data_IF_485419075210
#
_entry.id   IF_485419075210
#
_cell.length_a   1.000
_cell.length_b   1.000
_cell.length_c   1.000
_cell.angle_alpha   90.00
_cell.angle_beta   90.00
_cell.angle_gamma   90.00
#
_symmetry.space_group_name_H-M   'P 1'
#
loop_
_entity.id
_entity.type
_entity.pdbx_description
1 polymer ?
#
# COMPACT_ATOMS: atom_id res chain seq x y z
N UNK A 1 -6.56 -16.62 7.15
CA UNK A 1 -5.73 -15.69 8.10
C UNK A 1 -6.13 -14.13 7.65
N UNK A 2 -5.61 -13.29 6.79
CA UNK A 2 -6.04 -12.02 6.63
C UNK A 2 -7.53 -11.70 7.34
N UNK A 3 -8.62 -12.22 6.66
CA UNK A 3 -10.07 -12.27 7.41
C UNK A 3 -10.36 -12.25 8.51
N UNK A 4 -9.81 -13.02 9.51
CA UNK A 4 -9.07 -13.44 11.31
C UNK A 4 -8.29 -12.55 11.85
N UNK A 5 -7.45 -11.69 11.04
CA UNK A 5 -6.46 -10.66 11.52
C UNK A 5 -7.18 -9.49 11.68
N UNK A 6 -7.72 -9.21 10.41
CA UNK A 6 -8.53 -7.59 10.10
C UNK A 6 -9.29 -7.51 10.63
N UNK A 7 -10.18 -8.30 11.40
CA UNK A 7 -11.47 -8.40 12.44
C UNK A 7 -11.43 -8.04 13.66
N UNK A 8 -10.21 -7.96 14.00
CA UNK A 8 -10.17 -7.38 15.82
C UNK A 8 -10.31 -5.97 15.64
N UNK A 9 -11.16 -5.03 16.69
CA UNK A 9 -11.51 -3.88 16.21
C UNK A 9 -10.42 -2.85 17.19
N UNK A 10 -9.73 -4.21 18.39
CA UNK A 10 -8.79 -3.16 19.15
C UNK A 10 -7.81 -2.67 17.92
N UNK A 11 -7.36 -3.50 16.95
CA UNK A 11 -6.06 -3.37 16.04
C UNK A 11 -6.77 -2.63 14.40
N UNK A 12 -6.61 -1.08 14.88
CA UNK A 12 -6.92 -0.17 13.82
C UNK A 12 -6.45 -0.14 12.91
N UNK A 13 -4.93 -0.50 12.39
CA UNK A 13 -4.15 -0.64 11.43
C UNK A 13 -4.61 -1.95 10.81
N UNK A 14 -4.72 -3.18 11.27
CA UNK A 14 -5.60 -4.19 10.73
C UNK A 14 -6.68 -4.23 10.17
N UNK A 15 -7.60 -3.28 10.99
CA UNK A 15 -9.42 -3.20 10.96
C UNK A 15 -9.15 -2.70 9.57
N UNK A 16 -8.60 -1.55 9.40
CA UNK A 16 -8.38 -0.59 7.65
C UNK A 16 -7.97 -1.31 6.78
N UNK A 17 -7.22 -2.39 6.53
CA UNK A 17 -6.82 -3.55 5.28
C UNK A 17 -7.60 -4.24 5.77
N UNK A 18 -8.39 -4.70 6.43
CA UNK A 18 -9.49 -5.42 6.39
C UNK A 18 -10.64 -4.81 5.59
N UNK A 19 -11.03 -3.61 5.83
CA UNK A 19 -12.44 -2.63 5.69
C UNK A 19 -11.26 -2.56 3.97
N UNK A 20 -10.69 -2.44 3.35
CA UNK A 20 -9.93 -2.11 2.26
C UNK A 20 -10.54 -3.73 1.02
N UNK A 21 -10.11 -4.81 1.65
CA UNK A 21 -10.30 -5.94 0.91
C UNK A 21 -11.75 -6.35 0.79
N UNK A 22 -12.00 -6.39 1.90
CA UNK A 22 -13.91 -6.74 1.95
C UNK A 22 -14.84 -5.84 1.92
N UNK A 23 -14.55 -4.94 1.31
CA UNK A 23 -15.22 -3.32 1.16
C UNK A 23 -16.01 -2.94 2.10
N UNK A 24 -16.92 -1.72 2.04
CA UNK A 24 -17.80 -1.02 2.94
C UNK A 24 -18.73 -1.74 3.95
N UNK A 25 -19.07 -2.80 3.17
CA UNK A 25 -20.23 -4.08 3.46
C UNK A 25 -19.47 -4.74 4.96
N UNK A 26 -18.19 -4.99 4.99
CA UNK A 26 -17.26 -5.49 5.85
C UNK A 26 -18.01 -5.35 7.35
N UNK A 27 -18.31 -6.54 8.71
CA UNK A 27 -18.55 -6.20 9.76
C UNK A 27 -17.82 -6.87 10.40
N UNK A 28 -17.30 -6.22 11.58
CA UNK A 28 -16.95 -6.83 12.88
C UNK A 28 -17.98 -6.47 13.99
N UNK A 29 -18.45 -7.52 14.58
CA UNK A 29 -18.87 -7.58 16.27
C UNK A 29 -20.72 -6.83 15.97
N UNK A 30 -20.81 -7.77 14.81
CA UNK A 30 -22.06 -7.20 14.41
C UNK A 30 -22.67 -6.11 13.31
N UNK A 31 -21.51 -5.29 13.17
CA UNK A 31 -21.57 -3.78 12.94
C UNK A 31 -20.63 -3.72 11.80
N UNK A 32 -20.72 -2.57 10.81
CA UNK A 32 -20.16 -1.77 10.03
C UNK A 32 -18.83 -2.00 10.24
N UNK A 33 -17.65 -2.51 9.94
CA UNK A 33 -16.25 -2.47 10.43
C UNK A 33 -15.61 -0.48 9.86
N UNK A 34 -16.42 0.09 8.75
CA UNK A 34 -16.23 1.24 9.10
C UNK A 34 -16.57 2.29 10.06
N UNK A 35 -17.86 1.53 10.74
CA UNK A 35 -18.08 2.76 11.48
C UNK A 35 -17.67 2.36 12.91
N UNK A 36 -17.15 0.88 13.32
CA UNK A 36 -16.02 1.17 14.70
C UNK A 36 -14.75 1.21 14.48
N UNK A 37 -14.20 1.42 12.87
CA UNK A 37 -13.02 2.21 12.86
C UNK A 37 -12.70 3.65 13.24
N UNK A 38 -13.96 4.38 12.71
CA UNK A 38 -13.96 5.64 12.70
C UNK A 38 -14.53 6.07 14.13
N UNK A 39 -15.59 5.49 14.50
CA UNK A 39 -15.84 5.93 15.76
C UNK A 39 -15.35 5.62 16.48
N UNK A 40 -14.33 4.62 17.01
CA UNK A 40 -13.44 4.38 18.26
C UNK A 40 -12.01 5.19 18.24
N UNK A 41 -11.47 5.53 16.64
CA UNK A 41 -10.33 5.82 16.63
C UNK A 41 -10.53 7.16 16.35
N UNK A 42 -11.49 8.00 15.60
CA UNK A 42 -11.34 9.79 15.12
C UNK A 42 -11.26 10.36 16.30
N UNK A 43 -10.09 11.48 16.42
CA UNK A 43 -10.08 11.93 17.17
C UNK A 43 -10.42 13.60 16.72
N UNK A 44 -10.00 14.79 17.78
CA UNK A 44 -10.15 16.15 16.93
C UNK A 44 -8.67 16.58 17.37
N UNK A 45 -8.00 17.07 16.86
CA UNK A 45 -6.65 18.02 17.14
C UNK A 45 -6.82 19.30 17.78
N UNK A 46 -5.72 20.10 18.28
CA UNK A 46 -5.82 21.21 19.03
C UNK A 46 -6.50 22.25 18.37
N UNK A 47 -6.55 22.08 17.23
CA UNK A 47 -6.81 23.18 16.09
C UNK A 47 -8.48 22.62 15.55
N UNK A 48 -8.94 21.60 16.58
CA UNK A 48 -10.09 21.12 16.12
C UNK A 48 -10.68 20.29 14.93
N UNK A 49 -9.65 19.83 14.08
CA UNK A 49 -9.74 18.88 13.20
C UNK A 49 -9.96 17.47 13.14
N UNK A 50 -10.50 16.97 12.58
CA UNK A 50 -10.91 15.42 12.80
C UNK A 50 -10.02 15.21 12.06
N UNK A 51 -9.43 13.61 12.40
CA UNK A 51 -8.02 13.51 12.03
C UNK A 51 -8.27 11.50 12.93
N UNK A 52 -7.17 11.14 12.55
CA UNK A 52 -6.78 9.77 13.23
C UNK A 52 -5.30 10.16 13.82
N UNK A 53 -4.91 9.57 15.22
CA UNK A 53 -3.99 9.88 15.75
C UNK A 53 -3.19 8.75 15.05
N UNK A 54 -1.49 9.39 14.93
CA UNK A 54 -0.57 8.15 14.86
C UNK A 54 -0.42 6.70 15.84
N UNK A 55 -0.45 7.13 16.67
CA UNK A 55 -0.95 6.35 18.00
C UNK A 55 -1.55 6.75 19.07
N UNK A 56 -1.53 5.63 19.80
CA UNK A 56 -2.52 5.98 21.24
C UNK A 56 -1.66 5.01 22.55
N UNK A 57 -1.36 5.47 23.83
CA UNK A 57 -0.34 4.76 24.27
C UNK A 57 0.36 3.55 24.08
N UNK A 58 1.04 4.27 22.98
CA UNK A 58 2.51 3.48 22.78
C UNK A 58 2.00 2.49 21.59
N UNK A 59 0.75 2.62 21.06
CA UNK A 59 0.30 1.91 20.06
C UNK A 59 0.47 2.60 18.48
N UNK A 60 0.86 2.22 17.18
CA UNK A 60 0.63 2.78 16.32
C UNK A 60 -1.33 2.61 15.82
N UNK A 61 -1.62 3.84 15.58
CA UNK A 61 -3.25 3.49 15.04
C UNK A 61 -3.05 4.22 13.43
N UNK A 62 -3.13 4.98 13.18
CA UNK A 62 -2.41 5.56 11.57
C UNK A 62 -1.21 6.18 11.58
N UNK A 63 -0.33 5.20 11.28
CA UNK A 63 0.97 5.35 11.11
C UNK A 63 1.59 6.30 9.70
N UNK A 64 0.74 6.45 8.90
CA UNK A 64 0.50 7.44 7.59
C UNK A 64 -0.96 8.24 7.63
N UNK A 65 -0.55 9.41 7.30
CA UNK A 65 -1.53 10.35 7.50
C UNK A 65 -2.34 10.31 6.41
N UNK A 66 -4.17 9.69 6.63
CA UNK A 66 -5.01 10.05 5.75
C UNK A 66 -4.91 8.53 5.34
N UNK A 67 -4.47 7.58 5.74
CA UNK A 67 -4.44 5.93 5.13
C UNK A 67 -5.80 5.75 5.25
N UNK A 68 -6.23 5.39 6.39
CA UNK A 68 -7.44 5.40 7.37
C UNK A 68 -8.50 6.07 6.27
N UNK A 69 -8.81 7.46 6.00
CA UNK A 69 -9.88 8.20 5.50
C UNK A 69 -9.72 8.09 3.83
N UNK A 70 -8.34 7.72 3.24
CA UNK A 70 -8.18 7.00 1.89
C UNK A 70 -9.08 5.90 1.50
N UNK A 71 -8.88 5.16 2.51
CA UNK A 71 -9.33 3.42 2.26
C UNK A 71 -10.85 3.42 2.70
N UNK A 72 -11.86 4.55 3.07
CA UNK A 72 -12.99 5.18 3.33
C UNK A 72 -13.48 5.17 2.27
N UNK A 73 -12.89 6.52 1.14
CA UNK A 73 -12.79 6.82 0.26
C UNK A 73 -12.86 5.64 -1.06
N UNK A 74 -12.12 4.96 -0.91
CA UNK A 74 -11.79 3.83 -2.06
C UNK A 74 -12.49 2.78 -1.79
N UNK A 75 -13.52 2.32 -0.64
CA UNK A 75 -14.19 1.66 -0.67
C UNK A 75 -15.51 2.23 -1.01
N UNK A 76 -15.89 2.69 -1.37
CA UNK A 76 -17.01 3.40 -1.55
C UNK A 76 -18.35 3.96 -0.39
N UNK A 77 -17.42 4.28 0.31
CA UNK A 77 -18.01 4.87 1.90
C UNK A 77 -18.67 6.46 1.47
N UNK A 78 -20.33 6.90 1.66
CA UNK A 78 -20.78 7.75 0.90
C UNK A 78 -19.90 8.88 1.42
N UNK A 79 -19.93 10.14 0.98
CA UNK A 79 -18.97 11.47 1.59
C UNK A 79 -20.52 11.77 2.53
N UNK A 80 -21.61 11.77 2.36
CA UNK A 80 -22.50 12.15 3.58
C UNK A 80 -22.95 10.70 4.63
N UNK A 81 -22.42 9.88 4.52
CA UNK A 81 -21.82 8.72 5.88
C UNK A 81 -21.49 9.41 7.06
N UNK A 82 -22.93 9.57 8.09
CA UNK A 82 -22.43 10.18 9.23
C UNK A 82 -21.90 9.50 9.87
N UNK A 83 -20.68 9.70 11.03
CA UNK A 83 -20.05 9.07 12.27
C UNK A 83 -20.84 9.82 13.63
N UNK A 84 -20.16 8.72 14.58
CA UNK A 84 -19.86 9.51 15.57
C UNK A 84 -18.96 9.34 16.51
N UNK A 85 -18.17 10.38 16.63
CA UNK A 85 -16.56 10.63 17.15
C UNK A 85 -16.90 9.97 18.84
N UNK A 86 -15.49 9.75 19.31
CA UNK A 86 -15.54 9.27 20.99
C UNK A 86 -16.59 10.08 21.66
N UNK A 87 -15.65 11.40 21.47
CA UNK A 87 -16.15 13.02 22.29
C UNK A 87 -18.03 12.88 21.97
N UNK A 88 -18.33 12.22 21.46
CA UNK A 88 -20.28 11.98 21.12
C UNK A 88 -20.36 13.48 19.71
N UNK A 89 -19.69 13.87 19.24
CA UNK A 89 -20.07 14.63 18.54
C UNK A 89 -20.11 13.98 16.85
N UNK A 90 -20.88 14.92 16.26
CA UNK A 90 -21.07 14.23 14.81
C UNK A 90 -20.86 14.65 14.06
N UNK A 91 -20.30 13.93 12.68
CA UNK A 91 -19.85 14.11 11.47
C UNK A 91 -19.80 13.31 10.20
N UNK A 92 -19.20 13.97 9.16
CA UNK A 92 -19.60 12.87 8.23
C UNK A 92 -18.16 12.84 7.37
N UNK A 93 -18.29 11.94 6.90
CA UNK A 93 -16.57 11.56 5.75
C UNK A 93 -16.03 12.91 4.90
N UNK A 94 -17.03 13.93 4.50
CA UNK A 94 -17.13 15.06 3.62
C UNK A 94 -16.22 15.58 4.89
N UNK A 95 -16.84 16.07 5.76
CA UNK A 95 -16.10 16.49 6.93
C UNK A 95 -14.59 16.47 7.79
N UNK A 96 -14.57 14.71 7.63
CA UNK A 96 -12.44 14.66 8.26
C UNK A 96 -12.32 14.10 6.99
N UNK A 97 -12.87 13.99 5.78
CA UNK A 97 -11.97 13.98 4.57
C UNK A 97 -11.42 15.71 4.13
N UNK A 98 -12.17 16.26 3.82
CA UNK A 98 -12.08 17.97 4.22
C UNK A 98 -10.67 18.67 5.41
N UNK A 99 -11.07 18.00 7.00
CA UNK A 99 -10.26 18.34 7.80
C UNK A 99 -9.00 17.64 7.71
N UNK A 100 -8.53 16.49 7.56
CA UNK A 100 -7.12 15.60 7.09
C UNK A 100 -6.78 16.32 5.41
N UNK A 101 -7.43 16.65 4.60
CA UNK A 101 -7.03 17.44 3.08
C UNK A 101 -6.29 18.71 3.54
N UNK A 102 -6.87 20.00 4.79
CA UNK A 102 -6.73 20.81 5.34
C UNK A 102 -4.86 20.92 6.00
N UNK A 103 -5.08 19.73 6.68
CA UNK A 103 -4.21 19.36 7.51
C UNK A 103 -2.83 19.12 6.15
N UNK A 104 -2.74 18.34 4.97
CA UNK A 104 -1.56 18.40 4.33
C UNK A 104 -1.07 19.82 3.92
N UNK A 105 0.14 19.47 4.41
CA UNK A 105 1.42 20.75 4.52
C UNK A 105 2.30 20.27 3.55
N UNK A 106 2.63 20.59 2.14
CA UNK A 106 3.71 20.21 1.19
C UNK A 106 5.20 19.94 2.18
N UNK A 107 5.81 19.55 2.19
CA UNK A 107 7.08 19.27 2.60
C UNK A 107 8.30 17.72 2.57
N UNK A 108 9.28 17.70 3.35
CA UNK A 108 9.92 16.92 3.35
C UNK A 108 10.90 16.68 2.53
N UNK A 109 12.46 16.09 2.66
CA UNK A 109 12.91 15.68 1.62
C UNK A 109 12.86 13.73 1.74
N UNK A 110 12.46 13.02 0.89
CA UNK A 110 12.05 13.80 -0.38
C UNK A 110 10.67 14.22 -0.46
N UNK A 111 10.22 15.04 -1.58
CA UNK A 111 8.72 14.88 -1.57
C UNK A 111 7.81 14.06 -1.84
N UNK A 112 6.90 14.06 -0.91
CA UNK A 112 5.69 13.22 -0.66
C UNK A 112 5.76 11.75 0.17
N UNK A 113 7.39 11.91 0.68
CA UNK A 113 7.53 10.48 1.35
C UNK A 113 6.73 10.13 2.34
N UNK A 114 5.95 10.85 3.02
CA UNK A 114 4.62 9.66 3.94
C UNK A 114 3.55 10.55 3.29
N UNK A 115 3.21 10.97 2.24
CA UNK A 115 2.13 12.34 1.84
C UNK A 115 1.63 11.60 1.05
N UNK A 116 1.67 10.36 0.18
CA UNK A 116 0.82 9.68 -0.62
C UNK A 116 -0.48 9.21 -0.40
N UNK A 117 -0.92 8.71 1.01
CA UNK A 117 -2.78 8.82 1.27
C UNK A 117 -3.25 10.38 1.18
N UNK A 118 -2.70 11.13 1.79
CA UNK A 118 -3.34 12.46 2.36
C UNK A 118 -3.46 13.05 0.63
N UNK A 119 -2.92 13.12 -0.36
CA UNK A 119 -2.72 13.23 -1.98
C UNK A 119 -4.17 12.19 -2.50
N UNK A 120 -4.55 10.93 -2.11
CA UNK A 120 -5.47 10.43 -2.70
C UNK A 120 -6.58 10.26 -1.76
N UNK A 121 -6.73 11.48 -0.52
CA UNK A 121 -8.01 11.88 0.37
C UNK A 121 -8.03 13.40 -0.71
N UNK A 122 -7.15 13.99 -0.85
CA UNK A 122 -7.18 15.19 -1.81
C UNK A 122 -7.86 15.19 -2.96
N UNK A 123 -7.79 14.32 -3.90
CA UNK A 123 -8.05 13.65 -4.90
C UNK A 123 -9.48 12.86 -4.45
N UNK A 124 -9.68 12.81 -3.50
CA UNK A 124 -11.25 12.10 -3.21
C UNK A 124 -12.10 13.28 -2.83
N UNK A 125 -11.87 14.22 -2.70
CA UNK A 125 -12.76 15.68 -2.16
C UNK A 125 -12.83 16.63 -2.78
N UNK A 126 -12.28 16.35 -4.38
CA UNK A 126 -12.34 17.56 -5.80
C UNK A 126 -11.29 18.61 -5.00
N UNK A 127 -10.03 18.79 -4.15
CA UNK A 127 -9.52 19.71 -3.94
C UNK A 127 -9.00 20.79 -4.77
N UNK A 128 -9.37 22.07 -5.05
CA UNK A 128 -8.60 23.20 -6.02
C UNK A 128 -7.39 22.59 -6.47
N UNK A 129 -6.32 22.27 -5.19
CA UNK A 129 -4.85 21.96 -5.51
C UNK A 129 -4.63 20.25 -6.67
N UNK A 130 -5.33 19.72 -6.78
CA UNK A 130 -5.98 18.14 -7.19
C UNK A 130 -4.89 17.78 -8.44
N UNK A 131 -5.14 19.12 -9.11
CA UNK A 131 -4.47 19.31 -10.71
C UNK A 131 -2.68 19.24 -10.62
N UNK A 132 -2.67 20.58 -10.07
CA UNK A 132 -1.03 21.04 -9.59
C UNK A 132 -0.30 19.88 -9.32
N UNK A 133 -1.16 19.50 -8.03
CA UNK A 133 0.04 18.04 -7.04
C UNK A 133 -0.22 17.14 -8.09
N UNK A 134 -1.44 16.73 -8.90
CA UNK A 134 -0.98 15.65 -9.78
C UNK A 134 0.49 15.68 -11.15
N UNK A 135 0.83 17.10 -10.82
CA UNK A 135 1.84 17.12 -12.34
C UNK A 135 3.11 17.10 -11.52
N UNK A 136 3.06 17.67 -10.37
CA UNK A 136 4.40 17.48 -9.50
C UNK A 136 4.64 16.24 -9.23
N UNK A 137 3.55 15.31 -8.42
CA UNK A 137 3.96 14.01 -7.97
C UNK A 137 4.20 13.19 -9.10
N UNK A 138 3.35 13.18 -10.08
CA UNK A 138 3.85 12.53 -11.90
C UNK A 138 4.88 13.32 -11.80
N UNK A 139 5.97 14.19 -11.73
CA UNK A 139 7.09 14.84 -12.01
C UNK A 139 8.22 13.91 -11.02
N UNK A 140 8.14 13.87 -9.72
CA UNK A 140 8.49 13.27 -8.61
C UNK A 140 8.54 11.57 -8.84
N UNK A 141 7.47 11.28 -9.32
CA UNK A 141 7.54 9.62 -9.51
C UNK A 141 8.46 9.31 -10.43
N UNK A 142 8.14 10.13 -11.82
CA UNK A 142 8.69 9.80 -12.95
C UNK A 142 11.17 10.03 -12.94
N UNK A 143 10.91 10.74 -12.39
CA UNK A 143 12.57 11.09 -11.32
C UNK A 143 12.72 9.90 -10.58
N UNK A 144 12.19 9.49 -9.70
CA UNK A 144 12.19 7.98 -8.85
C UNK A 144 12.25 7.23 -9.39
N UNK A 145 11.63 6.78 -10.55
CA UNK A 145 11.46 5.92 -11.60
C UNK A 145 12.37 5.43 -12.60
N UNK A 146 12.94 6.79 -13.25
CA UNK A 146 14.04 6.69 -14.21
C UNK A 146 15.22 5.54 -14.21
N UNK A 147 15.43 5.42 -13.14
CA UNK A 147 16.79 4.50 -12.83
C UNK A 147 16.29 3.02 -13.64
N UNK A 148 15.14 2.59 -13.33
CA UNK A 148 14.47 1.32 -13.51
C UNK A 148 14.50 1.27 -15.27
N UNK A 149 14.78 2.75 -16.33
CA UNK A 149 15.11 2.26 -17.55
C UNK A 149 16.15 1.25 -17.56
N UNK A 150 17.22 1.53 -17.45
CA UNK A 150 18.63 0.96 -17.34
C UNK A 150 18.29 -0.60 -16.99
N UNK A 151 17.40 -1.33 -16.74
CA UNK A 151 17.26 -2.68 -16.34
C UNK A 151 16.05 -3.12 -17.81
N UNK A 152 16.03 -2.41 -18.87
CA UNK A 152 15.05 -3.10 -19.83
C UNK A 152 15.92 -3.64 -20.17
N UNK A 153 17.30 -3.77 -20.61
CA UNK A 153 17.97 -4.76 -21.15
C UNK A 153 17.80 -5.90 -20.28
N UNK A 154 17.76 -7.42 -20.77
CA UNK A 154 17.57 -8.50 -19.91
C UNK A 154 18.74 -9.29 -19.54
N UNK A 155 19.69 -8.50 -20.00
CA UNK A 155 20.90 -9.36 -19.65
C UNK A 155 21.59 -8.48 -18.17
N UNK A 156 21.03 -7.11 -17.89
CA UNK A 156 21.64 -6.40 -16.73
C UNK A 156 21.01 -6.99 -15.60
N UNK A 157 21.89 -7.65 -14.93
CA UNK A 157 21.41 -8.28 -13.46
C UNK A 157 20.75 -6.97 -12.27
N UNK A 158 19.37 -7.20 -11.74
CA UNK A 158 18.71 -6.08 -11.06
C UNK A 158 19.63 -5.37 -9.61
N UNK A 159 19.72 -5.03 -9.21
CA UNK A 159 20.27 -4.16 -7.94
C UNK A 159 19.21 -3.14 -7.40
N UNK A 160 19.08 -3.40 -6.24
CA UNK A 160 18.33 -2.43 -5.20
C UNK A 160 19.85 -1.30 -4.90
N UNK A 161 19.23 -0.06 -5.75
CA UNK A 161 19.82 1.32 -5.34
C UNK A 161 19.94 1.27 -3.73
N UNK A 162 21.39 1.79 -3.49
CA UNK A 162 21.40 2.37 -2.22
C UNK A 162 22.44 4.24 -2.30
N UNK A 163 22.16 5.10 -1.72
CA UNK A 163 23.24 5.69 -1.47
C UNK A 163 23.84 5.59 0.30
N UNK A 164 25.13 5.29 -0.04
CA UNK A 164 25.81 5.74 1.50
C UNK A 164 25.81 7.33 2.03
N UNK A 165 25.44 7.36 3.20
CA UNK A 165 25.12 8.49 4.22
C UNK A 165 26.05 7.61 5.63
N UNK A 166 27.43 8.48 5.47
CA UNK A 166 28.50 7.84 6.53
C UNK A 166 28.43 6.20 6.12
N UNK A 167 28.60 5.34 7.37
CA UNK A 167 28.33 4.11 7.58
C UNK A 167 26.99 3.44 7.13
N UNK A 168 25.80 3.94 7.41
CA UNK A 168 25.00 4.04 7.06
C UNK A 168 24.45 3.57 5.36
N UNK A 169 23.88 2.58 4.95
CA UNK A 169 23.54 2.45 3.47
C UNK A 169 22.14 2.84 3.80
N UNK A 170 21.13 3.69 3.00
CA UNK A 170 20.35 4.12 2.60
C UNK A 170 19.20 3.77 1.44
N UNK A 171 18.06 3.26 1.07
CA UNK A 171 17.54 3.06 0.02
C UNK A 171 17.85 4.55 -0.70
N UNK A 172 17.75 4.28 -2.36
CA UNK A 172 17.65 5.55 -3.03
C UNK A 172 16.64 5.25 -3.97
N UNK A 173 16.36 6.70 -4.49
CA UNK A 173 15.27 6.61 -5.69
C UNK A 173 13.81 6.10 -5.42
N UNK A 174 13.11 5.59 -5.71
CA UNK A 174 11.92 5.29 -5.10
C UNK A 174 11.46 4.23 -4.10
N UNK A 175 13.03 3.20 -3.75
CA UNK A 175 13.22 2.87 -2.81
C UNK A 175 12.86 3.58 -1.41
N UNK A 176 13.08 4.57 -1.55
CA UNK A 176 13.28 5.66 -0.32
C UNK A 176 12.01 6.06 0.51
N UNK A 177 10.73 6.00 -0.33
CA UNK A 177 9.56 5.74 -0.28
C UNK A 177 8.74 4.37 0.60
N UNK A 178 7.90 5.18 1.38
CA UNK A 178 7.12 4.01 2.00
C UNK A 178 6.50 2.94 0.67
N UNK A 179 6.56 1.98 1.42
CA UNK A 179 6.32 0.61 0.72
C UNK A 179 6.85 0.38 -0.95
N UNK A 180 7.78 1.59 -1.54
CA UNK A 180 9.07 1.53 -2.08
C UNK A 180 8.21 2.50 -3.35
N UNK A 181 7.27 3.12 -2.37
CA UNK A 181 6.70 4.53 -3.68
C UNK A 181 5.57 4.05 -4.47
N UNK A 182 4.95 2.67 -4.33
CA UNK A 182 3.70 2.68 -4.55
C UNK A 182 2.37 2.87 -4.19
N UNK A 183 2.42 3.21 -3.50
CA UNK A 183 0.99 4.40 -3.05
C UNK A 183 1.54 5.89 -3.09
N UNK A 184 2.96 6.56 -3.92
CA UNK A 184 2.80 7.31 -4.53
C UNK A 184 2.31 7.49 -6.00
N UNK A 185 2.70 5.99 -6.45
CA UNK A 185 1.47 6.00 -7.81
C UNK A 185 -0.05 5.74 -7.92
N UNK A 186 -0.49 5.16 -6.91
CA UNK A 186 -1.97 4.92 -6.68
C UNK A 186 -2.02 6.69 -6.52
N UNK A 187 -1.75 7.17 -5.82
CA UNK A 187 -1.72 8.72 -5.60
C UNK A 187 -1.71 9.67 -6.39
N UNK A 188 -0.82 9.36 -7.72
CA UNK A 188 -0.51 10.47 -9.20
C UNK A 188 -1.30 9.56 -9.83
N UNK A 189 -2.51 8.70 -9.82
CA UNK A 189 -3.44 7.96 -10.69
C UNK A 189 -4.96 8.32 -10.13
N UNK A 190 -4.59 8.94 -8.89
CA UNK A 190 -5.93 9.06 -8.17
C UNK A 190 -6.01 10.53 -8.62
N UNK A 191 -5.01 11.61 -8.31
CA UNK A 191 -5.08 12.94 -8.57
C UNK A 191 -5.51 13.13 -10.54
N UNK A 192 -4.89 12.82 -11.36
CA UNK A 192 -5.17 12.47 -12.83
C UNK A 192 -6.93 11.65 -13.02
N UNK A 193 -7.23 11.16 -12.03
CA UNK A 193 -8.63 10.89 -12.29
C UNK A 193 -8.96 9.97 -13.26
N UNK A 194 -9.37 9.71 -14.72
CA UNK A 194 -9.68 9.01 -15.53
C UNK A 194 -8.81 9.29 -16.92
N UNK A 195 -7.63 10.15 -16.48
CA UNK A 195 -6.57 10.43 -17.74
C UNK A 195 -5.26 9.66 -17.64
N UNK A 196 -4.84 9.28 -18.89
CA UNK A 196 -3.19 8.71 -18.60
C UNK A 196 -2.38 9.27 -19.44
N UNK A 197 -2.00 10.64 -19.20
CA UNK A 197 -0.90 11.46 -19.60
C UNK A 197 0.24 10.46 -20.16
N UNK A 198 0.56 10.32 -21.14
CA UNK A 198 1.81 9.48 -21.97
C UNK A 198 3.09 9.08 -20.41
N UNK A 199 3.43 10.17 -20.35
CA UNK A 199 4.30 10.33 -19.02
C UNK A 199 3.65 9.45 -17.63
N UNK A 200 2.51 9.32 -17.51
CA UNK A 200 1.88 8.26 -16.44
C UNK A 200 1.55 7.40 -16.87
N UNK A 201 1.50 6.92 -18.26
CA UNK A 201 1.11 5.67 -18.92
C UNK A 201 2.72 4.27 -18.83
N UNK A 202 3.84 5.43 -19.15
CA UNK A 202 5.10 5.15 -18.97
C UNK A 202 5.60 4.80 -17.97
N UNK A 203 5.28 5.44 -16.52
CA UNK A 203 5.33 4.75 -15.48
C UNK A 203 4.82 3.65 -15.29
N UNK A 204 3.78 3.07 -15.75
CA UNK A 204 3.20 1.71 -15.61
C UNK A 204 3.68 0.88 -16.46
N UNK A 205 4.37 0.93 -17.71
CA UNK A 205 5.07 0.00 -18.27
C UNK A 205 6.66 -0.14 -17.24
N UNK A 206 7.25 1.05 -16.65
CA UNK A 206 8.49 0.73 -15.18
C UNK A 206 7.74 0.11 -14.64
N UNK A 207 6.29 0.03 -13.74
CA UNK A 207 5.92 -0.61 -12.91
C UNK A 207 6.01 -1.91 -13.28
N UNK A 208 5.54 -2.32 -14.47
CA UNK A 208 5.20 -3.91 -14.32
C UNK A 208 6.87 -4.78 -14.81
N UNK A 209 7.93 -3.59 -15.32
CA UNK A 209 9.32 -4.23 -15.41
C UNK A 209 10.38 -4.51 -14.36
N UNK A 210 9.47 -3.44 -13.04
CA UNK A 210 10.07 -3.32 -11.61
C UNK A 210 9.13 -4.74 -10.96
N UNK A 211 8.27 -5.32 -11.23
CA UNK A 211 7.44 -5.78 -10.87
C UNK A 211 8.43 -7.49 -11.05
N UNK A 212 8.49 -7.60 -12.61
CA UNK A 212 9.38 -8.52 -12.80
C UNK A 212 10.84 -8.77 -11.73
N UNK A 213 11.84 -7.73 -12.06
CA UNK A 213 13.19 -7.51 -12.43
C UNK A 213 13.39 -7.66 -10.09
N UNK A 214 12.29 -6.86 -9.43
CA UNK A 214 12.53 -6.48 -7.90
C UNK A 214 12.01 -8.60 -7.44
N UNK A 215 11.27 -9.05 -7.98
CA UNK A 215 10.73 -10.30 -7.92
C UNK A 215 11.98 -11.45 -7.96
N UNK A 216 12.54 -11.38 -8.92
CA UNK A 216 13.83 -11.85 -9.41
C UNK A 216 14.40 -12.07 -8.33
N UNK A 217 15.01 -10.76 -8.07
CA UNK A 217 15.84 -10.16 -7.16
C UNK A 217 15.84 -10.81 -5.75
N UNK A 218 14.44 -11.04 -5.16
CA UNK A 218 14.41 -11.23 -4.14
C UNK A 218 13.93 -12.73 -4.04
N UNK A 219 13.93 -13.41 -5.29
CA UNK A 219 13.92 -15.07 -5.38
C UNK A 219 15.31 -15.44 -4.93
N UNK A 220 16.18 -14.87 -5.50
CA UNK A 220 17.97 -15.18 -5.94
C UNK A 220 18.09 -14.52 -4.36
N UNK A 221 18.17 -13.61 -3.95
CA UNK A 221 18.27 -13.18 -2.22
C UNK A 221 17.73 -14.22 -1.39
N UNK A 222 17.02 -15.20 -1.74
CA UNK A 222 15.87 -15.78 -0.53
C UNK A 222 16.80 -17.64 -0.90
N UNK A 223 16.98 -17.80 -2.33
CA UNK A 223 18.29 -18.44 -2.59
C UNK A 223 19.35 -18.98 -1.80
N UNK A 224 19.79 -17.23 -1.86
CA UNK A 224 21.39 -16.92 -1.21
C UNK A 224 21.27 -17.56 -0.15
N UNK A 225 20.52 -16.92 0.76
CA UNK A 225 20.07 -16.97 2.42
C UNK A 225 20.00 -18.02 2.83
N UNK A 226 19.15 -19.42 1.90
CA UNK A 226 19.07 -20.76 2.14
C UNK A 226 20.59 -21.48 2.05
N UNK A 227 21.41 -20.92 1.44
CA UNK A 227 22.69 -21.65 1.27
C UNK A 227 23.98 -21.16 1.97
N UNK A 228 23.52 -19.62 2.70
CA UNK A 228 25.01 -19.55 3.17
C UNK A 228 24.54 -19.28 4.71
N UNK A 229 23.01 -19.16 4.47
CA UNK A 229 22.44 -19.17 6.46
C UNK A 229 22.46 -20.37 7.17
N UNK A 230 21.86 -21.08 8.27
CA UNK A 230 21.93 -21.55 9.27
C UNK A 230 20.90 -21.16 10.23
N UNK A 231 20.26 -22.27 10.88
CA UNK A 231 18.78 -21.32 11.90
C UNK A 231 18.76 -20.50 12.11
N UNK A 232 18.73 -19.94 13.31
CA UNK A 232 18.04 -18.50 13.50
C UNK A 232 18.55 -17.46 12.89
N UNK A 233 19.89 -17.49 12.18
CA UNK A 233 20.41 -16.70 10.77
C UNK A 233 19.58 -16.53 9.87
N UNK A 234 19.30 -17.88 8.89
CA UNK A 234 18.60 -18.30 7.74
C UNK A 234 16.94 -17.50 8.54
N UNK A 235 16.25 -18.27 9.42
CA UNK A 235 14.81 -17.82 10.12
C UNK A 235 15.02 -16.39 9.71
N UNK A 236 15.64 -15.46 10.27
CA UNK A 236 15.54 -13.67 10.20
C UNK A 236 15.40 -13.53 8.74
N UNK A 237 16.67 -14.22 7.92
CA UNK A 237 16.39 -13.89 6.75
C UNK A 237 15.12 -13.96 5.57
N UNK A 238 15.18 -15.17 5.87
CA UNK A 238 13.75 -15.46 5.28
C UNK A 238 12.36 -14.95 5.46
N UNK A 239 12.32 -14.40 6.51
CA UNK A 239 11.47 -13.53 7.44
C UNK A 239 11.13 -12.25 6.63
N UNK A 240 12.47 -11.46 6.82
CA UNK A 240 12.44 -10.47 5.84
C UNK A 240 12.33 -10.74 4.65
N UNK A 241 13.41 -11.60 3.66
CA UNK A 241 12.69 -11.36 2.51
C UNK A 241 11.53 -11.79 1.83
N UNK A 242 11.07 -12.43 2.70
CA UNK A 242 9.72 -13.15 2.27
C UNK A 242 8.83 -12.39 2.05
N UNK A 243 8.32 -11.46 4.09
CA UNK A 243 7.73 -9.99 4.13
C UNK A 243 8.03 -8.72 2.53
N UNK A 244 9.11 -8.68 2.33
CA UNK A 244 9.58 -7.61 1.31
C UNK A 244 9.11 -8.22 0.16
N UNK A 245 9.04 -9.00 -0.30
CA UNK A 245 8.41 -10.02 -1.87
C UNK A 245 7.41 -9.57 -1.73
N UNK A 246 6.36 -10.44 -0.69
CA UNK A 246 4.85 -9.95 -0.77
C UNK A 246 4.33 -8.32 -0.77
N UNK A 247 5.12 -7.94 0.44
CA UNK A 247 4.75 -5.83 0.24
C UNK A 247 5.03 -5.63 -1.48
N UNK A 248 6.50 -5.79 -1.77
CA UNK A 248 6.35 -5.48 -2.87
C UNK A 248 5.42 -6.35 -4.74
N UNK A 249 4.99 -7.15 -4.41
CA UNK A 249 4.41 -8.23 -5.14
C UNK A 249 2.87 -7.46 -4.89
N UNK A 250 2.83 -7.86 -3.88
CA UNK A 250 1.23 -6.99 -3.57
C UNK A 250 0.56 -5.86 -3.90
N UNK A 251 1.04 -4.93 -3.40
CA UNK A 251 1.15 -3.56 -3.42
C UNK A 251 1.37 -3.35 -5.68
N UNK A 252 2.56 -3.62 -6.32
CA UNK A 252 2.68 -3.86 -7.82
C UNK A 252 1.11 -4.25 -8.39
N UNK A 253 1.08 -4.96 -8.33
CA UNK A 253 -0.24 -5.98 -8.58
C UNK A 253 -1.70 -5.13 -8.75
N UNK A 254 -1.58 -4.50 -7.48
CA UNK A 254 -2.87 -3.57 -6.87
C UNK A 254 -2.74 -2.19 -7.50
N UNK A 255 -1.30 -2.09 -7.78
CA UNK A 255 -1.71 -0.42 -8.17
C UNK A 255 -1.82 -0.76 -9.98
N UNK A 256 -1.43 -1.91 -10.69
CA UNK A 256 -1.54 -2.13 -11.58
C UNK A 256 -3.39 -1.76 -11.48
N UNK A 257 -3.88 -3.25 -11.11
CA UNK A 257 -5.38 -3.47 -11.68
C UNK A 257 -5.88 -2.42 -10.61
N UNK A 258 -5.95 -1.60 -10.00
CA UNK A 258 -6.54 -0.20 -9.53
C UNK A 258 -6.63 0.43 -10.99
N UNK A 259 -5.99 0.66 -11.71
CA UNK A 259 -5.46 1.94 -12.59
C UNK A 259 -6.42 1.20 -13.86
N UNK A 260 -6.52 0.09 -14.03
CA UNK A 260 -7.30 -1.08 -15.04
C UNK A 260 -8.59 -0.99 -14.76
N UNK A 261 -8.86 -1.38 -13.38
CA UNK A 261 -10.30 -0.95 -13.10
C UNK A 261 -10.85 0.63 -12.77
N UNK A 262 -9.93 1.31 -13.06
CA UNK A 262 -10.42 2.33 -13.05
C UNK A 262 -10.80 3.05 -14.75
N UNK A 263 -10.57 2.16 -15.51
CA UNK A 263 -10.73 2.23 -17.43
C UNK A 263 -9.59 3.20 -17.40
N UNK A 264 -8.43 3.65 -16.81
CA UNK A 264 -7.34 4.52 -17.22
C UNK A 264 -6.53 3.55 -17.83
N UNK A 265 -6.21 2.25 -17.47
CA UNK A 265 -5.16 1.71 -18.08
C UNK A 265 -6.07 0.48 -19.19
N UNK A 266 -5.81 0.20 -20.47
CA UNK A 266 -6.54 -1.60 -20.90
C UNK A 266 -5.05 -2.28 -21.06
N UNK A 267 -5.13 -3.34 -20.04
CA UNK A 267 -3.97 -3.92 -20.19
C UNK A 267 -3.61 -4.66 -21.73
N UNK A 268 -2.83 -4.90 -22.33
CA UNK A 268 -2.47 -5.26 -23.66
C UNK A 268 -2.13 -6.82 -23.03
N UNK A 269 -2.41 -7.88 -24.37
CA UNK A 269 -1.67 -9.35 -24.00
C UNK A 269 -0.40 -9.67 -23.35
N UNK A 270 0.27 -8.53 -23.59
CA UNK A 270 1.86 -8.86 -22.84
C UNK A 270 1.47 -8.43 -21.17
N UNK A 271 0.96 -6.89 -20.89
CA UNK A 271 0.57 -6.66 -19.53
C UNK A 271 0.00 -7.95 -18.44
N UNK A 272 -1.42 -8.42 -19.67
CA UNK A 272 -1.84 -9.64 -18.48
C UNK A 272 -0.95 -10.78 -18.37
N UNK A 273 0.05 -10.85 -19.39
CA UNK A 273 0.97 -12.19 -19.34
C UNK A 273 1.97 -11.93 -17.83
N UNK A 274 2.34 -10.29 -17.90
CA UNK A 274 3.58 -9.90 -16.90
C UNK A 274 2.31 -10.02 -15.38
N UNK A 275 1.32 -9.52 -15.67
CA UNK A 275 0.44 -9.41 -14.45
C UNK A 275 0.40 -11.05 -14.05
N UNK A 276 0.01 -11.91 -14.65
CA UNK A 276 -0.18 -13.22 -14.36
C UNK A 276 1.31 -13.93 -14.07
N UNK A 277 2.22 -13.60 -14.27
CA UNK A 277 3.44 -14.08 -14.15
C UNK A 277 3.51 -13.34 -12.80
N UNK A 278 3.35 -11.97 -12.07
CA UNK A 278 3.43 -11.20 -11.11
C UNK A 278 2.75 -12.05 -9.91
N UNK A 279 1.25 -12.50 -10.31
CA UNK A 279 -0.04 -12.77 -9.60
C UNK A 279 0.63 -14.36 -9.24
N UNK A 280 1.06 -15.30 -10.38
CA UNK A 280 1.59 -16.92 -9.58
C UNK A 280 2.50 -16.74 -8.79
N UNK A 281 3.71 -15.51 -8.71
CA UNK A 281 5.07 -15.34 -8.20
C UNK A 281 4.36 -14.97 -6.99
N UNK A 282 3.18 -14.10 -6.53
CA UNK A 282 2.71 -13.81 -5.35
C UNK A 282 2.20 -14.88 -4.55
N UNK A 283 1.71 -15.55 -5.40
CA UNK A 283 0.78 -16.60 -4.57
C UNK A 283 2.02 -17.59 -4.44
N UNK A 284 3.44 -18.07 -4.84
CA UNK A 284 4.36 -19.14 -4.24
C UNK A 284 5.09 -18.18 -2.28
N UNK A 285 5.00 -16.60 -3.00
CA UNK A 285 5.81 -16.27 -1.64
C UNK A 285 4.44 -16.50 -0.54
N UNK A 286 3.41 -16.20 -0.99
CA UNK A 286 2.60 -16.64 0.23
C UNK A 286 2.57 -18.10 0.81
N UNK A 287 2.92 -19.29 -0.07
CA UNK A 287 2.63 -20.79 0.08
C UNK A 287 4.15 -20.75 0.94
N UNK A 288 5.28 -19.78 0.62
CA UNK A 288 7.00 -19.90 1.31
C UNK A 288 6.60 -18.94 2.88
N UNK A 289 6.01 -17.92 3.20
CA UNK A 289 5.08 -17.25 4.59
C UNK A 289 4.91 -18.45 5.11
N UNK A 290 4.05 -19.36 4.75
CA UNK A 290 3.23 -20.67 5.35
C UNK A 290 4.15 -21.17 6.07
N UNK A 291 4.64 -22.44 4.74
CA UNK A 291 5.63 -22.88 5.23
C UNK A 291 6.66 -22.65 6.01
N UNK A 292 7.49 -21.31 5.78
CA UNK A 292 7.82 -21.14 7.35
C UNK A 292 7.46 -20.87 8.34
N UNK A 293 5.83 -21.01 8.50
CA UNK A 293 5.27 -20.98 10.04
C UNK A 293 5.12 -19.35 10.70
N UNK A 294 5.47 -18.31 9.34
CA UNK A 294 5.36 -16.64 9.85
C UNK A 294 3.52 -16.89 10.03
N UNK A 295 2.21 -17.16 9.52
CA UNK A 295 1.09 -16.83 10.15
C UNK A 295 1.10 -17.64 10.69
N UNK A 296 1.27 -18.92 11.25
CA UNK A 296 1.25 -19.74 12.72
C UNK A 296 2.03 -18.57 13.45
N UNK A 297 2.92 -17.60 13.70
CA UNK A 297 3.19 -17.19 14.76
C UNK A 297 3.07 -15.77 14.43
N UNK A 298 1.72 -15.42 13.80
CA UNK A 298 1.59 -13.96 14.32
C UNK A 298 1.20 -13.15 15.49
N UNK A 299 0.61 -13.81 16.36
CA UNK A 299 0.78 -14.11 17.66
C UNK A 299 1.81 -13.70 18.27
N UNK A 300 2.69 -14.31 18.65
CA UNK A 300 4.41 -14.07 19.18
C UNK A 300 4.84 -13.02 18.35
N UNK A 301 4.82 -12.73 16.86
CA UNK A 301 5.11 -11.73 16.21
C UNK A 301 4.99 -10.15 16.67
N UNK A 302 3.51 -10.28 17.22
CA UNK A 302 2.75 -9.36 17.61
C UNK A 302 3.56 -8.96 18.37
N UNK A 303 3.62 -9.22 19.58
CA UNK A 303 4.80 -9.07 20.85
C UNK A 303 6.29 -8.93 20.39
N UNK A 304 7.34 -9.71 19.83
CA UNK A 304 8.95 -9.60 19.89
C UNK A 304 9.03 -8.78 18.47
N UNK A 305 8.30 -8.52 17.35
CA UNK A 305 8.63 -7.62 16.11
C UNK A 305 7.15 -7.12 16.14
N UNK A 306 7.17 -6.34 16.11
CA UNK A 306 5.53 -5.66 16.04
C UNK A 306 5.50 -5.31 14.59
N UNK A 307 5.88 -4.51 14.23
CA UNK A 307 6.43 -4.11 12.46
C UNK A 307 6.19 -5.18 11.49
N UNK A 308 6.98 -6.05 11.41
CA UNK A 308 6.87 -7.64 11.33
C UNK A 308 5.40 -8.22 10.86
N UNK A 309 4.79 -8.24 12.32
CA UNK A 309 3.67 -8.10 12.56
C UNK A 309 2.63 -7.42 11.44
N UNK A 310 2.66 -6.15 12.04
CA UNK A 310 1.90 -4.65 11.00
C UNK A 310 2.31 -4.94 8.98
N UNK A 311 3.25 -5.28 9.06
CA UNK A 311 3.96 -5.71 7.39
C UNK A 311 3.00 -7.05 7.20
N UNK A 312 3.21 -8.36 7.77
CA UNK A 312 2.75 -9.63 7.19
C UNK A 312 1.33 -9.12 7.55
N UNK A 313 0.42 -8.40 8.39
CA UNK A 313 -1.03 -8.30 8.00
C UNK A 313 -1.61 -7.32 6.76
N UNK A 314 -0.81 -6.21 6.78
CA UNK A 314 -1.38 -5.60 6.10
C UNK A 314 -0.93 -5.58 4.14
N UNK A 315 0.16 -6.54 4.41
CA UNK A 315 0.95 -6.65 2.90
C UNK A 315 0.19 -7.64 2.87
N UNK A 316 -0.47 -8.94 3.31
CA UNK A 316 -1.22 -10.05 2.57
C UNK A 316 -2.90 -8.89 2.35
N UNK A 317 -3.06 -8.17 3.16
CA UNK A 317 -4.67 -7.75 2.99
C UNK A 317 -4.29 -7.07 1.40
N UNK A 318 -3.42 -5.90 1.10
CA UNK A 318 -2.87 -5.82 -0.18
C UNK A 318 -2.62 -6.89 -1.78
N UNK A 319 -2.15 -7.67 -1.07
CA UNK A 319 -2.10 -9.13 -1.47
C UNK A 319 -3.48 -9.57 -2.07
N UNK A 320 -4.09 -9.80 -0.80
CA UNK A 320 -5.44 -10.56 -1.43
C UNK A 320 -6.17 -9.70 -2.54
N UNK A 321 -5.98 -8.04 -2.12
CA UNK A 321 -7.06 -7.20 -2.59
C UNK A 321 -6.63 -7.07 -4.28
N UNK A 322 -5.34 -7.31 -4.38
CA UNK A 322 -4.82 -7.30 -5.83
C UNK A 322 -5.04 -8.51 -6.32
N UNK A 323 -5.56 -9.72 -6.26
CA UNK A 323 -6.08 -11.03 -6.51
C UNK A 323 -7.19 -10.56 -6.94
N UNK A 324 -7.91 -10.12 -5.98
CA UNK A 324 -9.72 -9.91 -6.32
C UNK A 324 -9.39 -8.88 -6.98
N UNK A 325 -8.96 -7.81 -7.14
CA UNK A 325 -9.31 -7.03 -8.43
C UNK A 325 -8.48 -7.86 -9.48
N UNK A 326 -7.55 -7.97 -9.79
CA UNK A 326 -6.84 -9.15 -11.25
C UNK A 326 -8.54 -9.92 -11.66
N UNK A 327 -8.71 -10.73 -10.76
CA UNK A 327 -10.27 -12.08 -10.78
C UNK A 327 -11.21 -10.96 -11.64
N UNK A 328 -11.25 -9.64 -10.96
CA UNK A 328 -12.17 -8.51 -11.88
C UNK A 328 -12.09 -8.25 -13.20
N UNK A 329 -10.81 -8.18 -13.55
CA UNK A 329 -10.40 -7.86 -15.29
C UNK A 329 -10.78 -8.92 -16.12
N UNK A 330 -10.30 -9.98 -15.76
CA UNK A 330 -10.62 -11.38 -16.32
C UNK A 330 -12.08 -11.11 -17.28
N UNK A 331 -12.22 -11.44 -18.16
CA UNK A 331 -13.42 -11.75 -18.79
C UNK A 331 -14.56 -12.39 -18.64
N UNK A 332 -15.40 -12.40 -18.14
CA UNK A 332 -16.60 -13.86 -18.00
C UNK A 332 -16.53 -14.34 -18.67
N UNK A 333 -15.97 -15.74 -18.43
CA UNK A 333 -16.51 -16.78 -19.39
C UNK A 333 -17.87 -16.43 -19.62
N UNK A 334 -17.91 -16.59 -20.89
CA UNK A 334 -19.48 -16.25 -21.23
C UNK A 334 -20.11 -17.77 -22.31
#
# INVERSE_FOLDING_TARGET
>A
MVRARCSDPAEPWALAHGILVFGAEFRVEGRPAVDVLVERWVRRDAAGRLGFPRGEAGRPVEPHPGLFTKTLLEVGVPLGHRFRAPDGSRFTLAELARDQAAAYAPGGTPPFHNQAWLLEVLAGTQDPRAGQLGDEALAVLAENQAYFEAYRDPTRPYQKPFVRRGSRREPAHIHRYYCGGLHLFQAVQRLHGGSCPPKLAHQYELLLLRLERETGYWKDALATARRRAHGAALARHERVILSQSLKLQGHALETYARAARAGVLRPSAEDRAALDRGARALERTVEAIESAGLYARLDALRRSEPQTYLDLVGDSAHALHALRLLRALQPSAR
#
